data_IF_907179987712
#
_entry.id   IF_907179987712
#
_cell.length_a   1.000
_cell.length_b   1.000
_cell.length_c   1.000
_cell.angle_alpha   90.00
_cell.angle_beta   90.00
_cell.angle_gamma   90.00
#
_symmetry.space_group_name_H-M   'P 1'
#
loop_
_entity.id
_entity.type
_entity.pdbx_description
1 polymer ?
#
# COMPACT_ATOMS: atom_id res chain seq x y z
N UNK A 1 -34.59 -41.98 -11.12
CA UNK A 1 -33.82 -41.15 -10.61
C UNK A 1 -32.66 -40.66 -11.48
N UNK A 2 -33.20 -38.53 -11.49
CA UNK A 2 -31.97 -38.35 -12.76
C UNK A 2 -30.25 -37.81 -11.99
N UNK A 3 -30.01 -38.80 -12.99
CA UNK A 3 -28.90 -38.79 -12.56
C UNK A 3 -27.99 -37.35 -13.01
N UNK A 4 -27.82 -36.45 -11.65
CA UNK A 4 -27.37 -35.22 -12.14
C UNK A 4 -25.68 -35.26 -11.93
N UNK A 5 -25.28 -34.34 -12.76
CA UNK A 5 -24.12 -34.76 -13.16
C UNK A 5 -23.49 -33.17 -13.42
N UNK A 6 -22.23 -32.41 -13.07
CA UNK A 6 -21.74 -31.32 -12.75
C UNK A 6 -21.09 -30.86 -13.60
N UNK A 7 -19.83 -29.79 -13.23
CA UNK A 7 -18.58 -29.27 -14.57
C UNK A 7 -17.83 -28.92 -13.22
N UNK A 8 -16.48 -28.71 -13.37
CA UNK A 8 -15.20 -28.06 -12.47
C UNK A 8 -14.26 -28.19 -13.73
N UNK A 9 -13.69 -27.01 -13.32
CA UNK A 9 -12.46 -26.75 -14.44
C UNK A 9 -11.13 -27.14 -13.73
N UNK A 10 -10.35 -28.05 -14.76
CA UNK A 10 -8.87 -28.34 -14.31
C UNK A 10 -7.86 -27.27 -14.34
N UNK A 11 -7.02 -27.74 -13.36
CA UNK A 11 -5.87 -26.32 -13.27
C UNK A 11 -5.35 -26.09 -14.79
N UNK A 12 -5.68 -26.68 -15.67
CA UNK A 12 -5.25 -26.51 -17.44
C UNK A 12 -6.53 -25.99 -17.67
N UNK A 13 -7.55 -25.42 -17.07
CA UNK A 13 -8.45 -24.64 -17.65
C UNK A 13 -9.73 -25.34 -18.82
N UNK A 14 -9.35 -26.98 -18.63
CA UNK A 14 -10.12 -27.77 -19.05
C UNK A 14 -11.22 -28.49 -18.64
N UNK A 15 -12.46 -28.61 -18.93
CA UNK A 15 -14.03 -29.13 -18.85
C UNK A 15 -13.59 -30.46 -18.37
N UNK A 16 -13.87 -30.67 -17.00
CA UNK A 16 -14.10 -32.01 -15.78
C UNK A 16 -15.58 -32.54 -16.07
N UNK A 17 -15.94 -33.10 -16.25
CA UNK A 17 -17.34 -33.55 -15.82
C UNK A 17 -17.51 -34.69 -14.43
N UNK A 18 -18.01 -34.08 -13.69
CA UNK A 18 -18.05 -34.69 -11.98
C UNK A 18 -19.45 -35.41 -12.27
N UNK A 19 -19.24 -36.88 -12.05
CA UNK A 19 -20.62 -37.71 -11.86
C UNK A 19 -20.24 -39.28 -10.79
N UNK A 20 -21.20 -39.25 -9.65
CA UNK A 20 -21.05 -39.97 -8.74
C UNK A 20 -19.79 -39.94 -8.03
N UNK A 21 -19.21 -38.76 -7.80
CA UNK A 21 -18.05 -38.94 -7.05
C UNK A 21 -16.61 -39.15 -7.76
N UNK A 22 -16.86 -39.57 -9.40
CA UNK A 22 -15.91 -39.40 -10.35
C UNK A 22 -15.62 -38.68 -11.27
N UNK A 23 -14.18 -38.08 -11.09
CA UNK A 23 -13.99 -37.08 -12.28
C UNK A 23 -13.18 -37.79 -13.61
N UNK A 24 -14.04 -37.34 -14.78
CA UNK A 24 -13.75 -38.06 -16.08
C UNK A 24 -13.26 -36.41 -16.71
N UNK A 25 -12.47 -36.70 -17.90
CA UNK A 25 -12.08 -35.27 -18.92
C UNK A 25 -12.56 -35.68 -19.87
N UNK A 26 -12.92 -34.75 -21.20
CA UNK A 26 -13.75 -34.71 -22.38
C UNK A 26 -12.57 -35.49 -23.06
N UNK A 27 -12.88 -36.93 -23.70
CA UNK A 27 -11.85 -36.79 -24.85
C UNK A 27 -12.12 -36.96 -26.35
N UNK A 28 -13.27 -36.90 -26.66
CA UNK A 28 -14.19 -36.47 -27.83
C UNK A 28 -15.55 -36.09 -28.17
N UNK A 29 -15.43 -35.08 -28.87
CA UNK A 29 -16.76 -34.47 -29.05
C UNK A 29 -17.11 -34.83 -30.58
N UNK A 30 -18.71 -35.60 -30.44
CA UNK A 30 -19.16 -35.55 -32.47
C UNK A 30 -19.84 -34.89 -32.51
N UNK A 31 -20.61 -34.87 -33.58
CA UNK A 31 -21.64 -34.41 -34.05
C UNK A 31 -22.98 -34.39 -33.17
N UNK A 32 -22.73 -35.15 -32.40
CA UNK A 32 -24.37 -35.48 -31.70
C UNK A 32 -23.80 -35.56 -30.18
N UNK A 33 -23.01 -36.14 -29.58
CA UNK A 33 -22.27 -36.46 -28.02
C UNK A 33 -21.01 -36.30 -28.24
N UNK A 34 -20.82 -35.88 -25.96
CA UNK A 34 -19.73 -35.78 -25.75
C UNK A 34 -19.23 -36.75 -25.11
N UNK A 35 -18.21 -37.52 -25.08
CA UNK A 35 -17.35 -38.54 -24.81
C UNK A 35 -16.42 -38.20 -23.63
N UNK A 36 -16.14 -38.65 -22.51
CA UNK A 36 -15.97 -38.45 -21.37
C UNK A 36 -15.44 -39.97 -21.09
N UNK A 37 -13.63 -39.63 -20.20
CA UNK A 37 -13.13 -40.58 -19.53
C UNK A 37 -12.16 -40.55 -18.52
N UNK A 38 -12.54 -41.62 -17.73
CA UNK A 38 -11.98 -41.47 -15.96
C UNK A 38 -10.37 -40.71 -16.03
N UNK A 39 -10.53 -40.10 -14.77
CA UNK A 39 -8.88 -39.05 -14.83
C UNK A 39 -7.63 -40.06 -14.36
N UNK A 40 -8.29 -41.25 -13.69
CA UNK A 40 -7.70 -41.73 -13.23
C UNK A 40 -6.85 -43.15 -14.48
N UNK A 41 -5.20 -43.29 -14.15
CA UNK A 41 -4.62 -43.71 -14.91
C UNK A 41 -4.82 -45.26 -15.10
N UNK A 42 -5.45 -46.05 -16.16
CA UNK A 42 -5.48 -47.63 -15.52
C UNK A 42 -7.31 -47.57 -15.69
N UNK A 43 -7.83 -46.22 -15.33
CA UNK A 43 -9.18 -46.52 -15.54
C UNK A 43 -9.47 -46.39 -16.64
N UNK A 44 -10.48 -48.03 -17.23
CA UNK A 44 -10.94 -47.80 -17.96
C UNK A 44 -12.59 -47.09 -18.42
N UNK A 45 -12.83 -46.37 -17.35
CA UNK A 45 -14.79 -45.87 -17.00
C UNK A 45 -14.78 -44.97 -18.31
N UNK A 46 -15.71 -44.52 -19.09
CA UNK A 46 -16.37 -43.43 -19.67
C UNK A 46 -17.72 -43.35 -19.94
N UNK A 47 -17.80 -42.28 -20.00
CA UNK A 47 -19.20 -41.47 -19.32
C UNK A 47 -19.62 -40.85 -20.97
N UNK A 48 -20.78 -40.65 -21.35
CA UNK A 48 -21.48 -40.12 -22.86
C UNK A 48 -22.67 -39.19 -22.17
N UNK A 49 -22.44 -37.83 -22.63
CA UNK A 49 -23.38 -36.83 -22.38
C UNK A 49 -23.83 -35.72 -23.84
N UNK A 50 -25.05 -35.90 -24.17
CA UNK A 50 -25.06 -35.04 -25.56
C UNK A 50 -24.48 -33.78 -25.47
N UNK A 51 -24.84 -32.84 -26.63
CA UNK A 51 -24.01 -31.69 -26.76
C UNK A 51 -24.51 -30.70 -25.76
N UNK A 52 -25.77 -30.80 -24.83
CA UNK A 52 -26.24 -30.09 -23.75
C UNK A 52 -26.13 -30.17 -22.44
N UNK A 53 -24.92 -31.39 -22.23
CA UNK A 53 -24.63 -31.80 -21.26
C UNK A 53 -25.59 -32.90 -20.53
N UNK A 54 -26.38 -33.23 -21.05
CA UNK A 54 -27.00 -33.56 -20.17
C UNK A 54 -26.19 -35.55 -20.20
N UNK A 55 -26.84 -36.40 -19.20
CA UNK A 55 -26.09 -37.44 -19.23
C UNK A 55 -27.01 -38.54 -19.90
N UNK A 56 -25.88 -39.52 -21.13
CA UNK A 56 -26.87 -40.55 -21.24
C UNK A 56 -26.16 -42.06 -21.46
N UNK A 57 -25.28 -41.88 -20.79
CA UNK A 57 -24.21 -43.29 -20.49
C UNK A 57 -22.96 -43.29 -19.65
N UNK A 58 -23.26 -44.22 -18.94
CA UNK A 58 -21.65 -44.33 -18.33
C UNK A 58 -21.48 -46.25 -18.58
N UNK A 59 -20.49 -46.54 -19.01
CA UNK A 59 -19.52 -47.82 -19.44
C UNK A 59 -18.54 -48.24 -18.50
N UNK A 60 -18.68 -49.09 -17.89
CA UNK A 60 -17.55 -50.09 -17.55
C UNK A 60 -17.60 -50.02 -15.56
N UNK A 61 -17.07 -50.42 -14.74
CA UNK A 61 -16.62 -50.24 -13.22
C UNK A 61 -15.69 -49.69 -12.99
N UNK A 62 -15.46 -48.73 -12.11
CA UNK A 62 -13.95 -47.81 -11.65
C UNK A 62 -13.27 -49.30 -10.73
N UNK A 63 -12.03 -49.36 -11.01
CA UNK A 63 -11.34 -49.85 -10.61
C UNK A 63 -10.51 -49.78 -9.45
N UNK A 64 -10.84 -48.32 -8.81
CA UNK A 64 -10.29 -47.54 -7.72
C UNK A 64 -11.01 -46.72 -6.82
N UNK A 65 -10.57 -46.75 -5.84
CA UNK A 65 -11.85 -45.62 -4.77
C UNK A 65 -12.32 -44.13 -4.96
N UNK A 66 -13.15 -43.57 -4.42
CA UNK A 66 -13.31 -42.56 -4.34
C UNK A 66 -12.32 -41.89 -3.35
N UNK A 67 -12.18 -40.70 -3.91
CA UNK A 67 -11.58 -39.77 -2.63
C UNK A 67 -12.60 -38.13 -2.92
N UNK A 68 -13.07 -38.44 -1.88
CA UNK A 68 -14.29 -37.34 -1.51
C UNK A 68 -13.39 -36.17 -1.18
N UNK A 69 -12.87 -35.99 -0.24
CA UNK A 69 -12.14 -34.75 0.25
C UNK A 69 -11.55 -34.29 -0.99
N UNK A 70 -10.65 -34.82 -1.77
CA UNK A 70 -9.92 -34.12 -3.01
C UNK A 70 -10.86 -33.20 -3.88
N UNK A 71 -12.52 -34.12 -3.73
CA UNK A 71 -13.19 -33.47 -5.07
C UNK A 71 -13.59 -32.25 -4.21
N UNK A 72 -13.97 -32.21 -3.00
CA UNK A 72 -14.35 -30.85 -2.32
C UNK A 72 -13.53 -29.78 -2.26
N UNK A 73 -11.52 -30.18 -1.88
CA UNK A 73 -11.02 -29.27 -2.12
C UNK A 73 -10.67 -28.76 -3.44
N UNK A 74 -11.25 -29.34 -4.80
CA UNK A 74 -11.61 -29.01 -6.22
C UNK A 74 -12.25 -28.27 -6.32
N UNK A 75 -13.78 -28.66 -5.67
CA UNK A 75 -14.91 -28.01 -6.12
C UNK A 75 -14.65 -26.04 -5.03
N UNK A 76 -14.35 -26.37 -3.88
CA UNK A 76 -13.80 -24.96 -3.06
C UNK A 76 -12.43 -23.77 -4.37
N UNK A 77 -11.66 -24.58 -4.50
CA UNK A 77 -10.85 -24.21 -4.87
C UNK A 77 -10.95 -23.40 -6.14
N UNK A 78 -12.54 -23.88 -7.23
CA UNK A 78 -12.91 -23.19 -8.15
C UNK A 78 -13.93 -22.53 -8.10
N UNK A 79 -14.39 -22.11 -6.32
CA UNK A 79 -15.32 -21.51 -6.10
C UNK A 79 -14.28 -19.87 -6.44
N UNK A 80 -13.49 -20.32 -5.25
CA UNK A 80 -12.24 -19.28 -4.95
C UNK A 80 -11.84 -18.32 -5.61
N UNK A 81 -11.38 -19.08 -7.33
CA UNK A 81 -11.03 -18.42 -8.30
C UNK A 81 -12.23 -17.97 -9.17
N UNK A 82 -13.28 -18.46 -9.20
CA UNK A 82 -14.59 -17.28 -9.51
C UNK A 82 -14.18 -16.53 -9.02
N UNK A 83 -14.70 -16.19 -7.59
CA UNK A 83 -14.54 -14.82 -6.46
C UNK A 83 -13.47 -13.77 -6.85
N UNK A 84 -12.22 -14.40 -7.29
CA UNK A 84 -10.54 -13.68 -7.45
C UNK A 84 -11.13 -13.46 -8.74
N UNK A 85 -12.07 -13.82 -9.67
CA UNK A 85 -12.09 -12.83 -11.33
C UNK A 85 -13.34 -12.28 -11.40
N UNK A 86 -14.14 -12.18 -10.09
CA UNK A 86 -15.39 -11.38 -10.48
C UNK A 86 -15.61 -10.09 -9.21
N UNK A 87 -14.84 -10.19 -7.95
CA UNK A 87 -14.55 -9.15 -6.93
C UNK A 87 -13.67 -8.55 -6.57
N UNK A 88 -13.47 -7.63 -5.61
CA UNK A 88 -12.15 -7.04 -5.70
C UNK A 88 -11.32 -7.23 -4.78
N UNK A 89 -12.36 -8.19 -3.33
CA UNK A 89 -11.95 -8.75 -2.00
C UNK A 89 -10.89 -9.16 -1.83
N UNK A 90 -9.89 -8.63 -1.27
CA UNK A 90 -8.42 -9.11 -0.63
C UNK A 90 -8.44 -10.77 -0.69
N UNK A 91 -7.18 -11.32 -1.41
CA UNK A 91 -6.97 -12.80 -1.77
C UNK A 91 -6.83 -13.28 -0.13
N UNK A 92 -6.70 -12.97 0.61
CA UNK A 92 -6.63 -13.42 2.39
C UNK A 92 -8.18 -13.61 3.01
N UNK A 93 -8.82 -12.42 3.02
CA UNK A 93 -10.17 -12.07 2.84
C UNK A 93 -10.94 -14.28 2.16
N UNK A 94 -10.99 -13.78 0.91
CA UNK A 94 -11.53 -14.88 0.11
C UNK A 94 -10.97 -16.05 0.43
N UNK A 95 -10.08 -16.56 0.99
CA UNK A 95 -9.73 -17.59 1.60
C UNK A 95 -10.16 -18.21 2.87
N UNK A 96 -9.75 -16.89 3.82
CA UNK A 96 -10.51 -17.34 5.42
C UNK A 96 -12.13 -17.54 5.24
N UNK A 97 -12.78 -16.35 4.51
CA UNK A 97 -14.05 -16.53 3.61
C UNK A 97 -14.77 -17.93 3.38
N UNK A 98 -14.25 -18.08 2.51
CA UNK A 98 -14.11 -19.97 1.71
C UNK A 98 -14.26 -20.94 2.54
N UNK A 99 -12.76 -20.60 3.16
CA UNK A 99 -12.83 -21.81 3.83
C UNK A 99 -13.79 -21.67 5.08
N UNK A 100 -13.76 -21.03 6.25
CA UNK A 100 -14.78 -20.62 6.97
C UNK A 100 -16.29 -21.16 6.58
N UNK A 101 -16.68 -20.96 5.58
CA UNK A 101 -18.18 -21.75 5.26
C UNK A 101 -18.29 -22.68 4.35
N UNK A 102 -17.58 -23.30 3.80
CA UNK A 102 -17.07 -25.02 3.53
C UNK A 102 -17.30 -25.73 5.13
N UNK A 103 -17.08 -25.16 6.12
CA UNK A 103 -17.27 -26.49 7.14
C UNK A 103 -16.65 -27.72 7.11
N UNK A 104 -15.28 -28.08 5.94
CA UNK A 104 -14.42 -29.07 6.03
C UNK A 104 -14.44 -29.79 7.08
N UNK A 105 -14.37 -31.24 6.20
CA UNK A 105 -13.65 -32.15 8.15
C UNK A 105 -12.30 -31.95 8.21
N UNK A 106 -12.06 -32.64 8.97
CA UNK A 106 -11.15 -32.28 10.10
C UNK A 106 -9.80 -32.94 8.60
N UNK A 107 -10.16 -33.89 8.30
CA UNK A 107 -9.47 -34.98 6.97
C UNK A 107 -9.41 -33.88 5.47
N UNK A 108 -10.57 -33.33 5.25
CA UNK A 108 -10.40 -32.22 3.93
C UNK A 108 -9.58 -30.94 4.41
N UNK A 109 -9.64 -31.04 5.52
CA UNK A 109 -9.14 -29.28 5.74
C UNK A 109 -7.35 -29.67 6.00
N UNK A 110 -6.70 -30.74 6.74
CA UNK A 110 -5.41 -30.92 6.38
C UNK A 110 -5.21 -31.35 5.28
N UNK A 111 -6.10 -31.71 3.67
CA UNK A 111 -5.46 -31.44 2.49
C UNK A 111 -5.36 -30.37 1.56
N UNK A 112 -5.86 -29.64 2.56
CA UNK A 112 -6.11 -27.91 1.72
C UNK A 112 -4.75 -26.94 1.93
N UNK A 113 -4.41 -26.97 1.30
CA UNK A 113 -3.34 -25.58 1.33
C UNK A 113 -3.47 -24.80 1.94
N UNK A 114 -2.46 -24.32 2.89
CA UNK A 114 -2.66 -23.05 3.87
C UNK A 114 -2.41 -21.90 2.91
N UNK A 115 -2.94 -20.65 3.34
CA UNK A 115 -3.01 -19.80 2.36
C UNK A 115 -1.74 -19.07 2.15
N UNK A 116 -0.79 -19.37 2.54
CA UNK A 116 0.65 -18.96 2.20
C UNK A 116 1.03 -19.53 0.97
N UNK A 117 0.24 -20.57 1.34
CA UNK A 117 1.06 -22.02 -0.11
C UNK A 117 0.24 -21.56 -1.35
N UNK A 118 -1.10 -21.56 -0.83
CA UNK A 118 -1.89 -20.92 -2.00
C UNK A 118 -2.50 -19.56 -2.50
N UNK A 119 -1.54 -18.72 -1.90
CA UNK A 119 -1.29 -17.23 -2.27
C UNK A 119 -0.67 -16.82 -3.58
N UNK A 120 -0.12 -17.83 -4.17
CA UNK A 120 0.98 -17.44 -5.30
C UNK A 120 -0.36 -18.28 -6.68
N UNK A 121 -1.04 -18.89 -6.36
CA UNK A 121 -2.32 -19.38 -7.28
C UNK A 121 -3.34 -18.07 -7.50
N UNK A 122 -3.29 -18.28 -5.97
CA UNK A 122 -4.85 -17.04 -6.03
C UNK A 122 -3.85 -15.59 -6.69
N UNK A 123 -3.04 -14.94 -6.60
CA UNK A 123 -2.27 -14.11 -7.30
C UNK A 123 -2.22 -13.83 -8.37
N UNK A 124 -1.87 -15.37 -9.03
CA UNK A 124 -1.41 -15.93 -10.67
C UNK A 124 -3.01 -15.74 -10.85
N UNK A 125 -4.25 -15.95 -10.72
CA UNK A 125 -5.37 -15.88 -10.84
C UNK A 125 -5.80 -14.21 -10.94
N UNK A 126 -5.51 -13.49 -10.08
CA UNK A 126 -6.28 -12.22 -10.05
C UNK A 126 -5.55 -11.43 -10.71
N UNK A 127 -4.33 -11.67 -11.76
CA UNK A 127 -3.63 -10.94 -12.62
C UNK A 127 -4.31 -10.89 -13.72
N UNK A 128 -5.05 -12.09 -14.14
CA UNK A 128 -5.66 -11.94 -15.58
C UNK A 128 -6.94 -11.20 -15.22
N UNK A 129 -7.40 -10.80 -14.52
CA UNK A 129 -8.32 -9.40 -14.48
C UNK A 129 -7.86 -8.01 -14.15
N UNK A 130 -6.48 -8.11 -12.85
CA UNK A 130 -5.61 -6.86 -12.89
C UNK A 130 -5.55 -6.44 -13.82
N UNK A 131 -5.78 -5.01 -14.18
CA UNK A 131 -5.00 -4.02 -15.63
C UNK A 131 -3.82 -3.81 -15.48
N UNK A 132 -2.64 -3.81 -16.58
CA UNK A 132 -1.18 -3.63 -16.28
C UNK A 132 -0.97 -2.12 -15.99
N UNK A 133 -0.16 -2.23 -14.89
CA UNK A 133 0.29 -1.06 -14.43
C UNK A 133 0.78 -0.23 -15.29
N UNK A 134 0.20 0.65 -15.39
CA UNK A 134 0.69 1.72 -16.55
C UNK A 134 2.45 2.60 -16.58
N UNK A 135 2.98 2.86 -17.77
CA UNK A 135 4.09 3.08 -17.62
C UNK A 135 4.34 4.86 -17.61
N UNK A 136 3.18 5.48 -17.64
CA UNK A 136 2.90 6.85 -18.09
C UNK A 136 1.86 7.28 -17.46
N UNK A 137 1.93 8.87 -17.39
CA UNK A 137 0.81 9.27 -16.30
C UNK A 137 -0.16 9.65 -17.58
N UNK A 138 -0.10 9.26 -18.52
CA UNK A 138 -1.35 9.08 -19.69
C UNK A 138 -2.28 7.71 -19.29
N UNK A 139 -3.20 7.59 -18.86
CA UNK A 139 -4.24 6.23 -18.87
C UNK A 139 -5.38 6.42 -18.23
N UNK A 140 -6.40 6.23 -18.38
CA UNK A 140 -7.59 5.96 -17.67
C UNK A 140 -7.84 4.88 -16.45
N UNK A 141 -8.49 5.88 -15.29
CA UNK A 141 -8.54 5.11 -14.24
C UNK A 141 -9.78 4.15 -13.98
N UNK A 142 -9.73 3.23 -13.97
CA UNK A 142 -10.54 1.91 -14.18
C UNK A 142 -11.40 2.21 -13.32
N UNK A 143 -12.81 1.81 -13.60
CA UNK A 143 -14.24 2.12 -12.55
C UNK A 143 -14.00 1.67 -10.73
N UNK A 144 -13.40 0.47 -10.95
CA UNK A 144 -13.26 -0.44 -9.55
C UNK A 144 -12.17 0.10 -8.68
N UNK A 145 -10.64 1.11 -9.59
CA UNK A 145 -10.06 2.07 -8.84
C UNK A 145 -10.44 3.41 -8.63
N UNK A 146 -11.97 4.23 -8.83
CA UNK A 146 -12.18 5.37 -8.55
C UNK A 146 -12.84 4.71 -7.20
N UNK A 147 -13.33 4.21 -6.84
CA UNK A 147 -14.36 3.56 -5.83
C UNK A 147 -13.75 2.77 -4.85
N UNK A 148 -14.21 2.88 -3.21
CA UNK A 148 -14.02 2.01 -2.14
C UNK A 148 -14.69 0.46 -2.81
N UNK A 149 -14.52 -0.49 -1.79
CA UNK A 149 -14.72 -1.75 -1.71
C UNK A 149 -16.70 -1.78 -1.46
N UNK A 150 -16.87 -0.34 -0.44
CA UNK A 150 -18.42 -0.33 -0.62
C UNK A 150 -18.70 0.34 -1.58
N UNK A 151 -18.51 0.43 -2.99
CA UNK A 151 -19.03 1.63 -4.30
C UNK A 151 -19.14 3.22 -3.18
N UNK A 152 -18.39 3.48 -2.62
CA UNK A 152 -18.27 4.94 -2.36
C UNK A 152 -17.40 5.65 -3.24
N UNK A 153 -17.43 7.05 -3.80
CA UNK A 153 -15.81 7.87 -4.28
C UNK A 153 -14.93 7.82 -3.19
N UNK A 154 -13.81 7.35 -3.85
CA UNK A 154 -12.39 7.55 -3.42
C UNK A 154 -11.43 8.24 -4.87
N UNK A 155 -11.83 8.17 -5.93
CA UNK A 155 -10.95 9.39 -6.90
C UNK A 155 -11.64 10.50 -6.30
N UNK A 156 -11.04 12.18 -5.47
CA UNK A 156 -11.36 12.53 -5.43
C UNK A 156 -11.10 13.84 -6.79
N UNK A 157 -9.62 13.52 -7.09
CA UNK A 157 -9.42 14.51 -7.98
C UNK A 157 -8.66 13.83 -9.32
N UNK A 158 -8.77 14.50 -10.50
CA UNK A 158 -7.63 13.81 -11.09
C UNK A 158 -7.59 15.47 -12.42
N UNK A 159 -6.49 15.67 -12.39
CA UNK A 159 -6.25 16.92 -13.35
C UNK A 159 -4.78 17.14 -13.75
N UNK A 160 -4.36 17.73 -14.64
CA UNK A 160 -3.28 17.99 -15.39
C UNK A 160 -2.87 19.51 -15.10
N UNK A 161 -1.39 19.67 -14.55
CA UNK A 161 -0.90 20.96 -14.11
C UNK A 161 -0.45 22.40 -15.38
N UNK A 162 -0.33 21.57 -16.67
CA UNK A 162 -0.14 22.29 -17.96
C UNK A 162 0.41 22.05 -18.76
N UNK A 163 -0.28 21.92 -20.11
CA UNK A 163 -0.20 21.38 -21.92
C UNK A 163 -0.71 19.88 -21.71
N UNK A 164 -1.26 19.39 -20.46
CA UNK A 164 -1.60 17.89 -20.36
C UNK A 164 -0.79 16.85 -20.34
N UNK A 165 0.16 17.23 -19.94
CA UNK A 165 2.10 16.62 -19.81
C UNK A 165 1.95 16.23 -18.17
N UNK A 166 1.53 16.80 -17.44
CA UNK A 166 2.22 16.51 -16.02
C UNK A 166 0.92 16.49 -15.06
N UNK A 167 0.02 15.27 -14.78
CA UNK A 167 -1.23 14.78 -13.78
C UNK A 167 -1.07 14.58 -12.52
N UNK A 168 -1.61 15.03 -11.78
CA UNK A 168 -1.64 15.02 -10.41
C UNK A 168 -3.31 14.21 -10.53
N UNK A 169 -3.22 13.25 -9.44
CA UNK A 169 -4.13 12.11 -8.87
C UNK A 169 -3.99 12.17 -7.21
N UNK A 170 -5.47 12.59 -7.09
CA UNK A 170 -5.67 12.34 -5.29
C UNK A 170 -6.89 11.85 -5.50
N UNK A 171 -6.70 10.78 -4.15
CA UNK A 171 -7.64 9.69 -2.76
C UNK A 171 -7.78 10.07 -1.92
N UNK A 172 -9.23 9.97 -1.53
CA UNK A 172 -9.74 10.36 0.00
C UNK A 172 -11.03 10.28 -0.19
N UNK A 173 -11.81 9.53 0.38
CA UNK A 173 -13.63 9.21 0.88
C UNK A 173 -13.65 11.09 1.98
N UNK A 174 -15.26 10.90 1.94
CA UNK A 174 -15.27 12.07 2.39
C UNK A 174 -15.34 11.57 3.78
N UNK A 175 -15.78 10.66 4.68
CA UNK A 175 -14.98 10.30 5.80
C UNK A 175 -13.34 11.00 5.82
N UNK A 176 -12.61 10.38 5.71
CA UNK A 176 -11.42 11.09 5.21
C UNK A 176 -11.25 12.67 4.99
N UNK A 177 -11.73 13.14 4.26
CA UNK A 177 -11.64 14.50 3.90
C UNK A 177 -12.21 15.24 5.57
N UNK A 178 -13.81 14.33 6.11
CA UNK A 178 -14.14 15.07 7.36
C UNK A 178 -13.43 14.96 8.26
N UNK A 179 -12.09 13.81 8.40
CA UNK A 179 -11.08 13.71 9.37
C UNK A 179 -10.01 14.96 9.37
N UNK A 180 -9.30 14.86 8.11
CA UNK A 180 -8.58 16.27 7.56
C UNK A 180 -8.98 17.33 7.97
N UNK A 181 -10.16 18.50 7.58
CA UNK A 181 -10.72 19.27 7.70
C UNK A 181 -11.17 19.61 9.09
N UNK A 182 -11.46 18.34 9.86
CA UNK A 182 -11.79 18.28 11.71
C UNK A 182 -10.53 18.28 12.48
N UNK A 183 -8.71 18.68 11.63
CA UNK A 183 -7.88 18.47 12.90
C UNK A 183 -6.92 19.05 12.74
N UNK A 184 -6.69 19.46 14.06
CA UNK A 184 -5.84 20.66 14.34
C UNK A 184 -4.53 20.27 14.09
N UNK A 185 -3.95 18.96 13.66
CA UNK A 185 -2.48 18.91 13.74
C UNK A 185 -2.82 17.75 12.09
N UNK A 186 -1.71 18.01 11.29
CA UNK A 186 -1.67 17.13 10.19
C UNK A 186 -0.42 17.10 10.17
N UNK A 187 0.26 15.46 9.07
CA UNK A 187 1.33 15.48 9.16
C UNK A 187 1.66 15.28 7.45
N UNK A 188 2.30 15.33 6.93
CA UNK A 188 3.23 15.66 5.52
C UNK A 188 4.00 14.55 4.94
N UNK A 189 4.01 13.19 4.31
CA UNK A 189 5.04 13.16 4.01
C UNK A 189 5.01 12.75 2.62
N UNK A 190 6.37 12.73 1.76
CA UNK A 190 6.82 12.17 0.39
C UNK A 190 7.39 10.63 0.54
N UNK A 191 7.03 9.91 -0.34
CA UNK A 191 7.43 8.31 -0.89
C UNK A 191 8.01 8.80 -1.98
N UNK A 192 9.15 8.27 -2.28
CA UNK A 192 9.05 8.25 -4.03
C UNK A 192 9.80 6.47 -4.32
N UNK A 193 10.08 5.66 -3.18
CA UNK A 193 10.34 4.27 -4.05
C UNK A 193 8.92 3.84 -4.53
N UNK A 194 7.63 4.02 -3.93
CA UNK A 194 6.45 3.54 -4.23
C UNK A 194 5.58 4.02 -5.46
N UNK A 195 6.30 5.17 -6.15
CA UNK A 195 5.81 6.05 -6.82
C UNK A 195 5.70 4.98 -8.31
N UNK A 196 4.76 5.07 -9.13
CA UNK A 196 4.16 4.11 -10.45
C UNK A 196 4.80 5.11 -11.36
N UNK A 197 5.04 4.73 -12.54
CA UNK A 197 5.60 4.45 -13.56
C UNK A 197 4.94 6.21 -14.34
N UNK A 198 5.62 7.27 -14.67
CA UNK A 198 5.14 8.48 -14.79
C UNK A 198 4.46 10.05 -13.86
N UNK A 199 4.92 9.23 -11.99
CA UNK A 199 5.24 9.86 -11.03
C UNK A 199 6.34 10.27 -10.32
N UNK A 200 6.21 10.99 -9.83
CA UNK A 200 7.94 11.20 -9.17
C UNK A 200 7.89 11.02 -7.88
N UNK A 201 6.33 11.15 -7.13
CA UNK A 201 5.96 10.65 -5.44
C UNK A 201 4.79 10.57 -5.46
N UNK A 202 4.70 9.38 -4.22
CA UNK A 202 3.61 9.35 -3.61
C UNK A 202 3.05 10.18 -2.49
N UNK A 203 2.57 11.61 -2.39
CA UNK A 203 2.63 12.36 -1.53
C UNK A 203 1.48 12.07 -0.53
N UNK A 204 1.36 12.17 0.87
CA UNK A 204 0.69 11.32 2.17
C UNK A 204 0.40 12.85 3.08
N UNK A 205 -1.27 12.97 3.07
CA UNK A 205 -1.52 13.80 4.18
C UNK A 205 -2.34 12.95 5.08
N UNK A 206 -1.70 13.23 6.77
CA UNK A 206 -1.99 12.06 7.19
C UNK A 206 -2.59 13.05 8.68
N UNK A 207 -3.54 12.59 9.72
CA UNK A 207 -3.89 12.91 10.97
C UNK A 207 -3.82 12.28 12.25
N UNK A 208 -3.44 12.78 13.03
CA UNK A 208 -3.97 11.60 14.36
C UNK A 208 -5.17 11.33 14.91
N UNK A 209 -5.19 10.18 14.52
CA UNK A 209 -6.55 9.19 15.52
C UNK A 209 -6.34 8.25 15.74
N UNK A 210 -6.90 8.01 17.03
CA UNK A 210 -7.08 7.12 18.10
C UNK A 210 -5.37 6.40 17.91
N UNK A 211 -4.39 7.20 18.64
CA UNK A 211 -3.49 7.57 19.35
C UNK A 211 -2.41 6.74 17.82
N UNK A 212 -3.22 7.12 16.61
CA UNK A 212 -2.23 6.34 15.35
C UNK A 212 -2.41 7.78 14.18
N UNK A 213 -1.62 7.25 13.33
CA UNK A 213 -1.12 8.15 11.95
C UNK A 213 -2.20 7.67 10.71
N UNK A 214 -3.32 8.24 10.70
CA UNK A 214 -4.04 7.57 9.68
C UNK A 214 -3.61 8.43 8.29
N UNK A 215 -3.32 7.91 7.41
CA UNK A 215 -3.54 8.62 5.99
C UNK A 215 -5.01 8.55 5.25
N UNK A 216 -4.95 10.04 4.86
CA UNK A 216 -6.26 10.54 4.54
C UNK A 216 -6.45 11.13 3.46
N UNK A 217 -5.44 11.68 2.86
CA UNK A 217 -5.43 12.06 1.30
C UNK A 217 -3.98 11.40 0.56
N UNK A 218 -4.16 10.64 -0.41
CA UNK A 218 -3.19 10.06 -1.25
C UNK A 218 -3.02 10.48 -2.27
N UNK A 219 -1.36 10.98 -2.88
CA UNK A 219 -1.93 12.07 -3.95
C UNK A 219 -0.49 11.19 -4.87
N UNK A 220 -0.63 11.34 -6.14
CA UNK A 220 0.69 10.87 -7.20
C UNK A 220 0.70 11.83 -7.84
N UNK A 221 1.98 12.36 -7.81
CA UNK A 221 2.22 13.48 -7.71
C UNK A 221 2.99 13.68 -8.92
N UNK A 222 3.63 14.44 -10.22
CA UNK A 222 4.34 14.29 -11.28
C UNK A 222 5.95 14.84 -10.95
N UNK A 223 5.74 16.01 -9.95
CA UNK A 223 7.25 16.39 -9.73
C UNK A 223 7.30 16.64 -8.08
N UNK A 224 8.06 17.80 -7.49
CA UNK A 224 7.86 18.08 -6.28
C UNK A 224 8.07 19.93 -6.48
N UNK A 225 7.46 20.21 -7.58
CA UNK A 225 7.42 21.83 -7.35
C UNK A 225 6.56 22.71 -6.64
N UNK A 226 6.76 23.54 -6.17
CA UNK A 226 6.09 24.44 -5.17
C UNK A 226 4.94 24.93 -6.01
N UNK A 227 4.89 25.16 -7.08
CA UNK A 227 3.42 25.48 -8.14
C UNK A 227 2.59 24.52 -8.15
N UNK A 228 3.13 22.91 -7.96
CA UNK A 228 2.29 21.84 -8.02
C UNK A 228 1.47 21.44 -6.70
N UNK A 229 2.09 21.52 -5.55
CA UNK A 229 1.93 21.58 -4.03
C UNK A 229 0.79 22.37 -3.77
N UNK A 230 1.17 24.03 -4.18
CA UNK A 230 -0.10 24.83 -4.29
C UNK A 230 -1.01 24.91 -4.62
N UNK A 231 -1.20 24.36 -5.62
CA UNK A 231 -2.77 23.59 -6.81
C UNK A 231 -3.25 22.96 -5.75
N UNK A 232 -2.59 21.73 -5.44
CA UNK A 232 -3.05 20.73 -4.38
C UNK A 232 -4.12 21.22 -3.49
N UNK A 233 -3.47 22.10 -2.80
CA UNK A 233 -3.93 22.35 -1.49
C UNK A 233 -4.76 23.53 -1.54
N UNK A 234 -4.92 24.12 -2.86
CA UNK A 234 -5.87 25.22 -2.77
C UNK A 234 -7.15 24.31 -3.73
N UNK A 235 -6.94 23.43 -4.38
CA UNK A 235 -7.88 22.27 -4.62
C UNK A 235 -8.59 21.53 -3.14
N UNK A 236 -7.63 21.35 -1.94
CA UNK A 236 -8.53 20.90 -0.90
C UNK A 236 -9.62 21.74 -0.16
N UNK A 237 -8.99 22.80 0.11
CA UNK A 237 -9.41 23.97 0.29
C UNK A 237 -11.21 24.43 -0.45
N UNK A 238 -11.28 23.98 -1.76
CA UNK A 238 -11.87 24.10 -2.14
C UNK A 238 -13.41 23.08 -1.82
N UNK A 239 -12.73 21.89 -1.89
CA UNK A 239 -12.91 20.63 -1.49
C UNK A 239 -13.38 20.83 -0.12
N UNK A 240 -13.30 21.49 1.25
CA UNK A 240 -13.11 22.39 2.44
C UNK A 240 -14.86 22.99 2.68
N UNK A 241 -14.40 23.87 1.48
CA UNK A 241 -15.73 24.79 1.50
C UNK A 241 -16.64 24.21 0.86
N UNK A 242 -16.81 23.63 -0.21
CA UNK A 242 -17.87 22.66 -0.86
C UNK A 242 -18.49 21.49 0.21
N UNK A 243 -18.36 21.31 1.61
CA UNK A 243 -18.59 20.72 2.32
C UNK A 243 -18.56 21.61 3.74
N UNK A 244 -18.80 22.70 3.30
CA UNK A 244 -18.85 23.86 4.42
C UNK A 244 -18.16 23.73 5.79
N UNK A 245 -16.89 23.23 4.99
CA UNK A 245 -15.51 23.06 6.37
C UNK A 245 -14.76 24.32 5.62
N UNK A 246 -13.65 24.32 6.99
CA UNK A 246 -12.37 25.45 6.45
C UNK A 246 -11.26 24.65 6.60
N UNK A 247 -10.46 24.20 5.61
CA UNK A 247 -9.04 23.55 6.05
C UNK A 247 -8.28 24.68 6.34
N UNK A 248 -7.67 25.05 7.85
CA UNK A 248 -7.34 26.04 9.01
C UNK A 248 -6.56 24.53 10.16
N UNK A 249 -5.56 24.22 9.19
CA UNK A 249 -4.61 23.60 10.64
C UNK A 249 -4.19 24.18 10.99
N UNK A 250 -4.28 24.05 12.69
CA UNK A 250 -3.23 24.99 13.78
C UNK A 250 -1.74 24.26 13.80
N UNK A 251 -1.65 23.43 13.64
CA UNK A 251 -0.06 22.95 13.00
C UNK A 251 0.15 21.89 12.04
N UNK A 252 1.26 22.02 10.91
CA UNK A 252 1.48 21.28 10.33
C UNK A 252 2.84 20.54 10.49
N UNK A 253 2.97 19.54 10.33
CA UNK A 253 4.28 18.63 10.43
C UNK A 253 4.82 18.25 9.18
N UNK A 254 6.12 18.37 8.62
CA UNK A 254 6.11 17.83 7.65
C UNK A 254 7.88 17.20 7.19
N UNK A 255 8.32 16.89 6.56
CA UNK A 255 9.91 17.13 6.03
C UNK A 255 10.33 18.33 5.76
N UNK A 256 11.87 18.24 5.52
CA UNK A 256 12.22 19.71 5.20
C UNK A 256 12.33 19.76 3.34
N UNK A 257 11.21 19.45 2.82
CA UNK A 257 11.57 19.57 1.63
C UNK A 257 11.30 21.30 1.28
N UNK A 258 12.55 21.48 0.41
CA UNK A 258 12.91 22.96 0.06
C UNK A 258 11.49 23.72 -0.82
N UNK A 259 10.98 22.95 -1.49
CA UNK A 259 9.18 23.48 -2.60
C UNK A 259 8.39 23.38 -1.96
N UNK A 260 8.33 23.01 -0.71
CA UNK A 260 6.89 22.77 0.40
C UNK A 260 7.08 23.67 1.41
N UNK A 261 8.05 24.03 1.85
CA UNK A 261 7.72 24.97 2.83
C UNK A 261 7.54 26.14 2.82
N UNK A 262 7.65 26.97 1.98
CA UNK A 262 7.45 28.38 1.93
C UNK A 262 5.36 28.16 1.05
N UNK A 263 5.51 27.14 0.04
CA UNK A 263 3.94 26.54 0.34
C UNK A 263 3.18 26.31 1.28
N UNK A 264 3.76 25.99 2.30
CA UNK A 264 2.74 26.11 3.73
C UNK A 264 2.36 27.01 4.34
N UNK A 265 3.51 27.95 4.19
CA UNK A 265 3.48 29.31 4.87
C UNK A 265 2.02 30.24 3.96
N UNK A 266 2.66 30.10 2.36
CA UNK A 266 1.34 30.74 1.91
C UNK A 266 0.40 30.09 1.77
N UNK A 267 -0.33 29.01 1.85
CA UNK A 267 -1.14 28.31 1.97
C UNK A 267 -2.03 28.38 3.64
N UNK A 268 -0.89 28.40 4.50
CA UNK A 268 -1.44 28.07 5.61
C UNK A 268 -0.68 29.25 6.29
N UNK A 269 -0.59 30.15 6.21
CA UNK A 269 -0.26 31.49 7.26
C UNK A 269 -0.61 31.45 8.48
N UNK A 270 -1.72 30.99 9.13
CA UNK A 270 -1.77 30.94 10.32
C UNK A 270 -1.48 29.63 11.58
N UNK A 271 -1.12 28.57 10.48
CA UNK A 271 -0.55 27.15 10.94
C UNK A 271 0.97 27.56 11.22
N UNK A 272 1.38 26.50 12.48
CA UNK A 272 2.39 26.22 12.90
C UNK A 272 3.00 25.36 12.03
N UNK A 273 4.08 25.83 11.21
CA UNK A 273 5.14 24.86 10.75
C UNK A 273 5.69 24.09 11.20
N UNK A 274 6.40 22.99 11.68
CA UNK A 274 7.47 22.41 11.92
C UNK A 274 7.99 21.30 11.41
N UNK A 275 9.01 21.11 11.34
CA UNK A 275 9.96 20.05 10.73
C UNK A 275 9.32 18.31 11.40
N UNK A 276 9.38 17.42 10.97
CA UNK A 276 9.96 15.92 11.81
C UNK A 276 11.12 15.73 12.37
N UNK A 277 11.37 15.43 13.90
CA UNK A 277 12.77 15.35 14.17
C UNK A 277 13.02 13.63 13.85
N UNK A 278 12.02 12.66 13.16
CA UNK A 278 12.97 12.12 12.74
C UNK A 278 13.76 12.79 11.47
N UNK A 279 12.93 12.87 10.30
CA UNK A 279 13.95 13.30 8.96
C UNK A 279 14.88 14.18 9.96
N UNK A 280 14.93 15.16 10.27
CA UNK A 280 16.38 16.16 11.36
C UNK A 280 17.44 14.79 11.67
N UNK A 281 17.25 14.38 12.17
CA UNK A 281 18.22 13.21 12.97
C UNK A 281 18.22 12.39 12.10
N UNK A 282 17.57 11.75 10.81
CA UNK A 282 18.10 11.33 9.62
C UNK A 282 19.19 11.98 8.66
N UNK A 283 18.60 13.13 9.15
CA UNK A 283 19.69 14.12 7.75
C UNK A 283 21.23 14.09 8.43
N UNK A 284 21.09 14.30 9.50
CA UNK A 284 22.29 14.51 10.55
C UNK A 284 23.15 13.45 10.13
N UNK A 285 22.48 12.11 10.52
CA UNK A 285 22.66 10.83 10.32
C UNK A 285 23.59 10.61 8.84
N UNK A 286 22.69 10.99 7.86
CA UNK A 286 23.33 10.74 6.61
C UNK A 286 24.23 11.65 6.39
N UNK A 287 24.50 12.80 6.69
CA UNK A 287 25.78 13.43 6.71
C UNK A 287 26.51 12.92 7.42
N UNK A 288 26.72 12.09 8.18
CA UNK A 288 28.10 11.31 9.12
C UNK A 288 28.59 9.88 8.58
N UNK A 289 27.13 9.19 7.84
CA UNK A 289 27.66 8.48 6.71
C UNK A 289 28.18 8.97 5.49
N UNK A 290 27.64 10.31 4.89
CA UNK A 290 28.31 10.94 3.26
C UNK A 290 30.19 11.48 3.65
N UNK A 291 30.25 11.81 5.04
CA UNK A 291 31.67 12.10 5.52
C UNK A 291 32.71 11.09 5.78
N UNK A 292 32.10 9.48 5.63
CA UNK A 292 32.96 9.02 6.00
C UNK A 292 33.36 7.97 7.30
N UNK A 293 32.18 8.78 7.91
CA UNK A 293 32.44 8.54 9.33
C UNK A 293 31.80 7.61 10.31
N UNK A 294 30.96 6.19 9.19
CA UNK A 294 30.33 5.47 9.70
C UNK A 294 30.47 4.53 10.35
N UNK A 295 32.19 4.07 10.47
CA UNK A 295 32.97 3.11 11.08
C UNK A 295 33.22 3.92 12.70
N UNK A 296 33.61 4.79 12.31
CA UNK A 296 33.57 5.46 13.63
C UNK A 296 32.63 5.82 14.51
N UNK A 297 31.34 6.37 13.72
CA UNK A 297 30.25 6.41 14.62
C UNK A 297 29.63 4.87 15.11
N UNK A 298 29.85 4.04 14.89
CA UNK A 298 29.71 2.94 14.97
C UNK A 298 30.44 1.91 16.58
N UNK A 299 31.87 2.17 16.19
CA UNK A 299 32.99 1.63 16.84
C UNK A 299 33.25 2.66 18.11
N UNK A 300 33.53 3.88 17.73
CA UNK A 300 33.87 4.98 18.81
C UNK A 300 32.46 5.13 19.89
N UNK A 301 32.80 5.29 21.12
CA UNK A 301 31.77 5.86 21.65
C UNK A 301 31.79 7.36 22.25
N UNK A 302 32.73 8.04 22.08
CA UNK A 302 32.80 9.33 22.40
C UNK A 302 32.39 9.99 21.19
N UNK A 303 32.98 9.88 19.58
CA UNK A 303 32.21 9.95 18.19
C UNK A 303 30.82 9.97 18.61
N UNK A 304 30.08 8.73 18.37
CA UNK A 304 28.95 8.45 18.77
C UNK A 304 28.26 9.92 19.76
N UNK A 305 28.80 9.79 20.86
CA UNK A 305 27.91 10.47 21.94
C UNK A 305 27.36 11.97 21.41
N UNK A 306 29.67 12.85 20.98
CA UNK A 306 29.25 14.23 20.59
C UNK A 306 27.95 14.33 18.85
N UNK A 307 28.09 12.92 18.56
CA UNK A 307 27.16 13.54 17.04
C UNK A 307 25.69 13.01 18.16
N UNK A 308 25.12 12.45 18.89
CA UNK A 308 24.16 12.53 19.46
C UNK A 308 23.62 13.74 20.30
N UNK A 309 24.93 14.38 20.61
CA UNK A 309 24.70 16.39 21.45
C UNK A 309 24.28 16.92 20.91
N UNK A 310 25.08 16.40 19.25
CA UNK A 310 24.50 17.62 18.32
C UNK A 310 23.22 17.73 17.52
N UNK A 311 22.48 15.98 17.63
CA UNK A 311 21.45 15.47 17.60
C UNK A 311 20.55 16.35 18.58
N UNK A 312 20.86 16.75 19.67
CA UNK A 312 20.10 16.53 20.88
C UNK A 312 19.80 17.71 21.12
N UNK A 313 20.64 18.57 20.35
CA UNK A 313 20.03 19.89 20.43
C UNK A 313 18.60 20.27 19.57
N UNK A 314 18.25 20.03 19.04
CA UNK A 314 16.82 20.18 18.99
C UNK A 314 16.02 19.98 19.99
N UNK A 315 16.36 19.80 21.26
CA UNK A 315 15.25 19.72 21.85
C UNK A 315 15.73 20.68 23.60
N UNK A 316 16.70 21.43 23.22
CA UNK A 316 17.18 22.52 23.73
C UNK A 316 15.87 24.04 23.86
N UNK A 317 15.81 24.21 24.88
CA UNK A 317 15.48 25.59 25.01
C UNK A 317 16.10 26.81 23.52
N UNK A 318 15.29 27.34 23.10
CA UNK A 318 15.58 28.02 21.73
C UNK A 318 16.90 29.13 22.36
N UNK A 319 16.29 29.66 23.08
CA UNK A 319 17.57 30.63 24.03
C UNK A 319 18.98 29.95 23.93
N UNK A 320 19.15 28.69 24.22
CA UNK A 320 20.21 27.66 24.79
C UNK A 320 21.13 27.00 23.34
N UNK A 321 20.51 26.75 22.14
CA UNK A 321 20.50 26.74 20.96
C UNK A 321 22.22 27.31 20.33
N UNK A 322 22.57 28.30 20.22
CA UNK A 322 23.47 28.09 19.69
C UNK A 322 24.66 28.62 20.63
N UNK A 323 24.41 28.37 22.13
CA UNK A 323 25.85 28.75 23.40
C UNK A 323 25.99 27.16 23.43
N UNK A 324 25.08 26.20 23.47
CA UNK A 324 25.31 24.86 23.55
C UNK A 324 26.00 24.37 22.37
N UNK A 325 25.60 24.55 21.43
CA UNK A 325 26.23 24.13 20.34
C UNK A 325 27.82 24.49 20.10
N UNK A 326 28.17 25.95 20.13
CA UNK A 326 29.49 26.37 20.78
C UNK A 326 30.27 25.37 21.55
N UNK A 327 29.30 25.57 22.62
CA UNK A 327 30.59 24.47 23.82
C UNK A 327 30.58 23.15 23.31
N UNK A 328 29.85 22.52 22.62
CA UNK A 328 29.86 21.19 22.02
C UNK A 328 30.79 20.82 20.74
N UNK A 329 30.93 22.07 20.27
CA UNK A 329 32.35 21.97 19.04
C UNK A 329 33.06 22.89 19.62
N UNK A 330 34.01 23.21 21.26
CA UNK A 330 34.83 23.32 21.96
C UNK A 330 35.32 22.08 22.11
N UNK A 331 35.26 21.34 22.33
CA UNK A 331 35.63 20.16 23.15
C UNK A 331 35.31 18.54 22.06
N UNK A 332 34.90 19.11 21.08
CA UNK A 332 34.35 17.92 19.89
C UNK A 332 35.45 17.58 19.32
N UNK A 333 35.85 16.02 18.43
CA UNK A 333 36.64 16.04 17.91
C UNK A 333 36.86 16.23 16.47
N UNK A 334 38.53 17.20 16.78
CA UNK A 334 38.59 17.44 15.13
C UNK A 334 38.14 16.50 13.95
N UNK A 335 37.93 14.97 13.83
CA UNK A 335 37.10 14.30 13.35
C UNK A 335 35.91 14.66 12.78
N UNK A 336 35.07 15.62 13.38
CA UNK A 336 33.81 15.82 13.26
C UNK A 336 33.79 17.38 12.76
N UNK A 337 34.94 18.26 12.57
CA UNK A 337 34.76 19.33 12.08
C UNK A 337 33.97 20.02 10.64
N UNK A 338 33.88 18.76 9.88
CA UNK A 338 32.98 19.13 8.74
C UNK A 338 31.77 18.85 8.96
N UNK A 339 30.98 17.78 10.24
CA UNK A 339 29.70 17.43 10.47
C UNK A 339 29.35 19.04 11.05
N UNK A 340 30.15 19.62 11.86
CA UNK A 340 29.74 20.71 12.74
C UNK A 340 29.67 21.60 12.12
N UNK A 341 30.57 22.20 10.72
CA UNK A 341 30.68 22.96 9.95
C UNK A 341 29.26 22.96 8.83
N UNK A 342 29.00 22.10 8.89
CA UNK A 342 27.74 21.25 7.61
C UNK A 342 26.62 21.47 8.87
N UNK A 343 26.23 21.28 10.34
CA UNK A 343 25.07 21.48 10.65
C UNK A 343 24.81 23.07 11.38
N UNK A 344 26.01 23.66 11.21
CA UNK A 344 26.02 25.30 11.79
C UNK A 344 25.29 25.79 9.87
N UNK A 345 25.95 25.62 9.20
CA UNK A 345 25.10 26.03 7.89
C UNK A 345 24.19 25.72 7.25
N UNK A 346 23.64 24.49 7.54
CA UNK A 346 22.29 24.28 7.31
C UNK A 346 21.36 24.57 8.44
N UNK A 347 21.24 24.26 9.88
CA UNK A 347 20.60 24.05 10.64
C UNK A 347 20.53 25.82 11.42
N UNK A 348 21.65 26.21 11.85
CA UNK A 348 21.73 27.94 12.42
C UNK A 348 21.74 28.91 11.97
N UNK A 349 22.74 28.56 10.52
CA UNK A 349 22.36 29.96 9.89
C UNK A 349 22.01 29.43 8.73
N UNK A 350 21.23 28.37 8.32
CA UNK A 350 21.06 28.32 7.11
C UNK A 350 19.16 28.51 6.79
N UNK A 351 18.94 28.35 5.37
CA UNK A 351 17.36 29.24 5.46
C UNK A 351 16.24 28.13 6.08
N UNK A 352 16.41 27.22 6.45
CA UNK A 352 15.27 26.45 7.86
C UNK A 352 15.63 26.93 9.03
N UNK A 353 14.35 27.86 9.30
CA UNK A 353 14.20 28.23 10.75
C UNK A 353 14.26 27.59 11.84
N UNK A 354 15.48 28.15 12.92
CA UNK A 354 15.59 27.43 14.23
C UNK A 354 14.07 26.58 14.82
N UNK A 355 12.95 27.58 14.68
CA UNK A 355 11.25 26.93 15.61
C UNK A 355 11.02 26.20 14.45
N UNK A 356 11.26 25.51 12.87
CA UNK A 356 11.00 25.05 12.49
C UNK A 356 11.54 23.40 12.81
N UNK A 357 13.01 23.49 13.08
CA UNK A 357 13.66 22.00 13.56
C UNK A 357 14.06 21.89 15.23
N UNK A 358 13.58 22.98 15.88
CA UNK A 358 13.42 23.08 17.71
C UNK A 358 11.95 22.33 17.62
N UNK A 359 12.28 21.66 18.73
CA UNK A 359 11.28 20.53 19.25
C UNK A 359 10.83 20.56 20.56
N UNK A 360 11.63 21.63 21.29
CA UNK A 360 11.68 21.60 22.61
C UNK A 360 9.85 22.12 22.89
N UNK A 361 9.76 21.26 24.13
CA UNK A 361 8.22 21.24 24.85
C UNK A 361 6.55 21.03 23.94
N UNK A 362 7.65 20.52 22.81
CA UNK A 362 6.31 19.80 21.59
C UNK A 362 5.82 18.59 22.18
N UNK A 363 4.28 18.59 22.07
CA UNK A 363 4.05 16.98 22.20
C UNK A 363 4.01 15.68 21.46
N UNK A 364 3.96 16.57 20.22
CA UNK A 364 3.95 15.24 19.24
C UNK A 364 5.64 15.79 17.88
N UNK A 365 6.71 15.19 18.67
CA UNK A 365 8.12 15.43 18.13
C UNK A 365 8.19 14.58 16.61
N UNK A 366 7.97 13.41 16.52
CA UNK A 366 8.33 12.35 15.36
C UNK A 366 6.83 11.82 14.86
N UNK A 367 7.18 11.61 13.77
CA UNK A 367 6.70 11.12 12.32
C UNK A 367 6.41 9.75 12.85
N UNK A 368 6.71 8.99 13.51
CA UNK A 368 6.85 7.67 13.56
C UNK A 368 5.34 7.05 13.55
N UNK A 369 4.21 7.99 13.66
CA UNK A 369 2.86 7.63 13.86
C UNK A 369 2.49 7.60 12.31
N UNK A 370 3.27 7.94 11.41
CA UNK A 370 2.42 7.96 9.74
C UNK A 370 3.81 6.55 9.45
N UNK A 371 4.90 6.40 9.88
CA UNK A 371 5.92 5.37 9.19
C UNK A 371 5.54 3.73 9.06
N UNK A 372 4.67 3.54 9.89
CA UNK A 372 3.87 2.50 10.55
C UNK A 372 2.78 1.99 9.25
N UNK A 373 2.14 3.26 8.66
CA UNK A 373 1.43 2.93 7.42
C UNK A 373 2.24 3.26 5.93
N UNK A 374 3.53 3.32 6.11
CA UNK A 374 4.16 3.97 4.97
C UNK A 374 4.82 2.82 4.72
N UNK A 375 5.60 1.45 5.77
CA UNK A 375 6.07 0.51 5.56
C UNK A 375 5.03 -0.92 5.41
N UNK A 376 3.64 -0.48 5.08
CA UNK A 376 2.47 -1.71 4.79
C UNK A 376 2.10 -1.07 3.31
N UNK A 377 2.98 0.15 2.87
CA UNK A 377 2.03 0.50 1.35
C UNK A 377 3.47 -0.25 0.32
#
# INVERSE_FOLDING_TARGET
MQISISFLKSNKGETLLLLNQYLFKCNKTTHSKKYWTCIERGCGVSVQTDLNDQFLLINGDHNHVVNPDLIEVKVLKEKMKHRILTETTSLTQIYDQDIANAKLSEATAAQFPTVIEYRSNMSKTRRKITPVIPTSCVFEIPTPYQETLSQKRFLLMDFFLKRGKERVIVYSTNQQLHLLFNSEEIFIDGTFHVAPGGFEQVFLIHVHHFGQGLPVVFCLMPNRRAATYSELFQRLKQEATAMGKQFEPRRIISDFEAALIPVIRQEFPTATHTGCMFHFNQNIHRKIMGLGLGTDYAQDASIREQCKQLMALCLMPISEVEYQFKRIRTIASPSLDDLFTYFYRQWIDGNVPLSMWNFYDLNHRTNNICEGSLKNL
#
